data_IF_442543677394
#
_entry.id   IF_442543677394
#
_cell.length_a   1.000
_cell.length_b   1.000
_cell.length_c   1.000
_cell.angle_alpha   90.00
_cell.angle_beta   90.00
_cell.angle_gamma   90.00
#
_symmetry.space_group_name_H-M   'P 1'
#
loop_
_entity.id
_entity.type
_entity.pdbx_description
1 polymer ?
#
# COMPACT_ATOMS: atom_id res chain seq x y z
N UNK A 1 -24.64 6.63 -8.48
CA UNK A 1 -23.95 7.08 -7.15
C UNK A 1 -23.96 6.18 -6.40
N UNK A 2 -23.68 4.69 -6.18
CA UNK A 2 -23.95 3.55 -5.16
C UNK A 2 -22.88 3.14 -5.26
N UNK A 3 -21.50 4.14 -4.34
CA UNK A 3 -20.10 3.69 -4.22
C UNK A 3 -20.28 3.04 -2.68
N UNK A 4 -20.96 3.32 -2.03
CA UNK A 4 -21.38 2.54 -0.50
C UNK A 4 -22.33 1.36 -0.30
N UNK A 5 -21.91 0.28 -0.44
CA UNK A 5 -22.37 -0.47 0.86
C UNK A 5 -21.47 -0.59 1.59
N UNK A 6 -22.15 -0.82 2.69
CA UNK A 6 -21.42 -1.36 4.68
C UNK A 6 -20.24 -2.04 4.40
N UNK A 7 -19.72 -3.07 3.72
CA UNK A 7 -18.62 -4.02 3.32
C UNK A 7 -17.49 -3.00 3.44
N UNK A 8 -17.51 -1.85 2.73
CA UNK A 8 -16.15 -1.17 1.92
C UNK A 8 -15.75 0.34 3.36
N UNK A 9 -16.89 0.62 4.26
CA UNK A 9 -16.46 1.79 5.15
C UNK A 9 -15.21 1.19 6.00
N UNK A 10 -14.69 0.21 6.05
CA UNK A 10 -13.89 0.13 7.51
C UNK A 10 -12.41 -0.26 6.31
N UNK A 11 -12.38 0.06 5.19
CA UNK A 11 -10.89 -0.08 4.38
C UNK A 11 -10.91 1.38 4.22
N UNK A 12 -12.01 1.84 3.87
CA UNK A 12 -12.10 3.22 3.73
C UNK A 12 -11.46 4.26 4.84
N UNK A 13 -11.89 3.68 6.10
CA UNK A 13 -11.19 4.61 7.26
C UNK A 13 -10.15 4.01 7.34
N UNK A 14 -9.83 2.69 7.15
CA UNK A 14 -7.98 2.68 7.31
C UNK A 14 -7.16 3.03 6.24
N UNK A 15 -7.99 3.18 5.04
CA UNK A 15 -6.67 3.83 4.10
C UNK A 15 -6.85 5.84 4.28
N UNK A 16 -7.83 6.23 5.21
CA UNK A 16 -8.02 7.30 5.54
C UNK A 16 -7.23 7.98 7.02
N UNK A 17 -6.52 6.69 7.52
CA UNK A 17 -5.65 6.74 8.72
C UNK A 17 -4.21 6.61 8.08
N UNK A 18 -4.13 5.49 7.16
CA UNK A 18 -3.39 5.30 6.60
C UNK A 18 -2.71 6.73 6.34
N UNK A 19 -3.44 7.17 4.99
CA UNK A 19 -3.07 8.95 4.90
C UNK A 19 -2.32 9.61 5.74
N UNK A 20 -3.30 9.66 6.59
CA UNK A 20 -3.03 10.70 8.22
C UNK A 20 -1.96 10.92 8.31
N UNK A 21 -1.84 9.52 8.94
CA UNK A 21 -0.38 8.91 9.64
C UNK A 21 1.00 9.22 8.65
N UNK A 22 0.96 8.87 7.04
CA UNK A 22 1.25 9.52 6.36
C UNK A 22 2.00 11.13 6.09
N UNK A 23 0.84 11.35 5.87
CA UNK A 23 1.07 12.95 5.27
C UNK A 23 1.48 14.01 6.57
N UNK A 24 0.84 13.42 7.70
CA UNK A 24 1.16 14.43 8.62
C UNK A 24 2.35 14.95 9.20
N UNK A 25 2.70 15.92 9.22
CA UNK A 25 4.26 16.11 9.64
C UNK A 25 5.66 15.98 8.25
N UNK A 26 4.89 15.82 6.82
CA UNK A 26 5.69 14.81 6.09
C UNK A 26 7.10 15.47 5.43
N UNK A 27 7.24 16.64 5.49
CA UNK A 27 7.88 17.72 5.21
C UNK A 27 8.77 17.91 6.19
N UNK A 28 8.43 17.48 8.02
CA UNK A 28 9.35 17.49 9.18
C UNK A 28 10.16 16.99 9.23
N UNK A 29 10.33 15.76 8.24
CA UNK A 29 11.53 14.70 8.03
C UNK A 29 12.64 15.19 7.44
N UNK A 30 13.71 15.46 8.29
CA UNK A 30 15.42 16.23 7.18
C UNK A 30 15.28 14.92 5.91
N UNK A 31 15.79 15.79 4.81
CA UNK A 31 16.27 15.36 3.25
C UNK A 31 17.19 14.09 3.99
N UNK A 32 17.06 12.82 3.52
CA UNK A 32 17.91 11.54 3.32
C UNK A 32 18.96 11.60 2.29
N UNK A 33 20.06 10.92 2.02
CA UNK A 33 20.82 11.09 0.63
C UNK A 33 20.48 10.67 0.15
N UNK A 34 19.67 9.29 0.33
CA UNK A 34 19.09 8.50 -1.15
C UNK A 34 18.26 9.46 -1.86
N UNK A 35 17.31 10.00 -0.45
CA UNK A 35 16.19 10.72 -1.50
C UNK A 35 16.47 12.15 -1.99
N UNK A 36 17.76 12.70 -1.90
CA UNK A 36 18.50 13.57 -2.53
C UNK A 36 18.42 13.50 -3.87
N UNK A 37 19.09 12.23 -4.08
CA UNK A 37 19.59 11.52 -5.32
C UNK A 37 18.65 11.17 -6.06
N UNK A 38 17.54 10.52 -5.38
CA UNK A 38 16.38 10.31 -6.47
C UNK A 38 15.60 11.46 -6.97
N UNK A 39 15.62 12.40 -5.85
CA UNK A 39 14.78 13.80 -6.50
C UNK A 39 15.61 14.59 -7.63
N UNK A 40 17.22 14.76 -7.47
CA UNK A 40 17.82 15.05 -8.47
C UNK A 40 18.02 14.64 -9.59
N UNK A 41 18.26 13.24 -9.80
CA UNK A 41 17.90 12.48 -11.27
C UNK A 41 15.78 13.09 -11.08
N UNK A 42 15.08 12.51 -10.46
CA UNK A 42 14.37 12.93 -11.34
C UNK A 42 14.05 14.40 -11.30
N UNK A 43 14.73 15.41 -11.09
CA UNK A 43 14.56 16.62 -11.69
C UNK A 43 15.39 16.74 -12.81
N UNK A 44 16.64 16.15 -13.52
CA UNK A 44 17.18 16.05 -14.15
C UNK A 44 16.55 15.56 -15.38
N UNK A 45 15.91 14.57 -15.58
CA UNK A 45 14.81 14.19 -16.38
C UNK A 45 13.85 15.33 -16.66
N UNK A 46 13.17 15.83 -15.89
CA UNK A 46 12.46 16.99 -15.79
C UNK A 46 12.56 18.08 -16.55
N UNK A 47 14.19 18.55 -16.13
CA UNK A 47 14.68 19.53 -16.96
C UNK A 47 14.76 19.73 -18.15
N UNK A 48 15.93 18.18 -18.66
CA UNK A 48 16.50 18.00 -19.55
C UNK A 48 15.97 17.31 -20.89
N UNK A 49 14.60 16.48 -20.11
CA UNK A 49 13.77 15.89 -20.41
C UNK A 49 14.66 14.84 -22.12
N UNK A 50 15.70 14.72 -21.35
CA UNK A 50 16.79 13.52 -21.90
C UNK A 50 17.75 12.80 -20.75
N UNK A 51 17.92 11.81 -20.67
CA UNK A 51 18.33 10.68 -19.59
C UNK A 51 17.09 10.29 -18.92
N UNK A 52 16.68 9.31 -19.05
CA UNK A 52 15.95 8.68 -18.76
C UNK A 52 16.15 7.63 -17.53
N UNK A 53 17.50 6.95 -18.29
CA UNK A 53 17.96 5.86 -17.68
C UNK A 53 19.33 6.30 -16.65
N UNK A 54 19.12 7.67 -16.27
CA UNK A 54 20.25 7.67 -14.72
C UNK A 54 20.32 6.92 -14.05
N UNK A 55 19.10 6.84 -13.25
CA UNK A 55 19.04 5.72 -11.58
C UNK A 55 19.80 4.85 -12.24
N UNK A 56 19.92 4.08 -13.65
CA UNK A 56 20.94 2.80 -14.10
C UNK A 56 22.35 2.76 -14.12
N UNK A 57 22.52 3.96 -13.37
CA UNK A 57 23.98 4.07 -13.43
C UNK A 57 24.74 4.08 -12.11
N UNK A 58 23.56 3.83 -11.36
CA UNK A 58 24.01 3.23 -9.84
C UNK A 58 22.82 1.82 -9.74
N UNK A 59 22.70 1.25 -10.50
CA UNK A 59 22.17 0.43 -10.48
C UNK A 59 20.53 0.16 -10.48
N UNK A 60 20.01 1.51 -9.55
CA UNK A 60 18.34 1.53 -9.87
C UNK A 60 17.25 1.45 -10.95
N UNK A 61 16.12 0.89 -10.28
CA UNK A 61 15.70 0.72 -11.62
C UNK A 61 14.40 2.22 -11.87
N UNK A 62 14.29 2.34 -12.40
CA UNK A 62 13.85 4.29 -13.29
C UNK A 62 12.89 4.16 -12.70
N UNK A 63 11.49 3.65 -13.03
CA UNK A 63 10.22 3.54 -12.63
C UNK A 63 9.95 4.45 -11.67
N UNK A 64 10.36 4.30 -10.33
CA UNK A 64 10.51 5.67 -9.38
C UNK A 64 10.68 7.33 -9.80
N UNK A 65 11.79 6.92 -10.45
CA UNK A 65 12.32 8.46 -10.82
C UNK A 65 11.49 9.20 -11.96
N UNK A 66 11.21 8.13 -12.60
CA UNK A 66 10.34 8.75 -13.60
C UNK A 66 9.11 9.40 -13.04
N UNK A 67 8.30 8.49 -12.17
CA UNK A 67 7.19 8.69 -11.70
C UNK A 67 6.82 10.09 -10.60
N UNK A 68 8.44 10.60 -10.07
CA UNK A 68 8.93 11.83 -9.48
C UNK A 68 8.98 13.03 -10.19
N UNK A 69 9.77 12.82 -11.11
CA UNK A 69 9.51 13.35 -12.32
C UNK A 69 8.65 14.15 -12.54
N UNK A 70 7.47 13.09 -12.94
CA UNK A 70 5.93 13.62 -13.36
C UNK A 70 5.95 14.32 -12.21
N UNK A 71 5.57 14.07 -10.94
CA UNK A 71 5.40 14.64 -9.83
C UNK A 71 6.17 16.48 -9.96
N UNK A 72 7.55 16.05 -9.78
CA UNK A 72 8.23 17.52 -10.14
C UNK A 72 7.22 18.46 -11.22
N UNK A 73 6.74 17.71 -12.48
CA UNK A 73 6.15 18.74 -13.65
C UNK A 73 5.03 19.33 -13.15
N UNK A 74 4.00 18.61 -11.95
CA UNK A 74 2.56 18.97 -11.53
C UNK A 74 3.10 19.96 -10.41
N UNK A 75 3.84 20.28 -9.39
CA UNK A 75 4.14 21.12 -8.25
C UNK A 75 4.96 21.66 -8.36
N UNK A 76 5.04 23.05 -7.95
CA UNK A 76 5.42 24.06 -7.88
C UNK A 76 7.38 23.61 -7.61
N UNK A 77 8.23 24.41 -8.11
CA UNK A 77 9.69 24.08 -7.86
C UNK A 77 10.25 23.99 -6.33
N UNK A 78 9.66 25.21 -5.42
CA UNK A 78 9.81 25.07 -4.29
C UNK A 78 9.17 24.06 -3.17
N UNK A 79 8.51 22.86 -3.66
CA UNK A 79 7.63 21.68 -3.52
C UNK A 79 8.00 20.77 -3.81
N UNK A 80 9.48 21.00 -3.84
CA UNK A 80 10.09 19.65 -4.75
C UNK A 80 10.19 18.25 -3.72
N UNK A 81 10.20 18.84 -2.32
CA UNK A 81 10.52 17.28 -1.32
C UNK A 81 9.10 16.78 -1.13
N UNK A 82 8.41 17.63 -1.33
CA UNK A 82 6.45 17.26 -1.08
C UNK A 82 6.47 16.10 -2.46
N UNK A 83 7.21 16.94 -4.04
CA UNK A 83 6.14 16.20 -5.29
C UNK A 83 7.36 14.56 -4.92
N UNK A 84 8.76 14.97 -4.11
CA UNK A 84 9.07 13.02 -4.25
C UNK A 84 8.57 12.58 -3.48
N UNK A 85 8.11 13.02 -2.64
CA UNK A 85 7.59 11.86 -1.17
C UNK A 85 6.01 11.17 -1.35
N UNK A 86 5.23 12.22 -2.04
CA UNK A 86 3.71 11.77 -2.39
C UNK A 86 4.08 10.61 -3.16
N UNK A 87 4.67 10.41 -4.12
CA UNK A 87 4.62 8.41 -5.07
C UNK A 87 5.04 7.53 -3.78
N UNK A 88 5.82 7.81 -2.95
CA UNK A 88 6.63 6.88 -2.00
C UNK A 88 5.00 6.28 -1.02
N UNK A 89 4.49 7.53 -0.35
CA UNK A 89 3.37 7.66 0.37
C UNK A 89 2.08 6.84 -0.61
N UNK A 90 1.82 7.11 -1.87
CA UNK A 90 0.89 6.27 -3.16
C UNK A 90 1.24 5.07 -3.04
N UNK A 91 2.85 4.73 -3.25
CA UNK A 91 2.70 3.37 -3.09
C UNK A 91 2.55 2.31 -2.13
N UNK A 92 3.04 3.02 -0.68
CA UNK A 92 2.66 2.52 0.39
C UNK A 92 0.98 2.22 0.28
N UNK A 93 0.02 3.05 -0.05
CA UNK A 93 -1.17 3.02 -0.33
C UNK A 93 -1.76 1.82 -0.96
N UNK A 94 -1.24 1.72 -2.28
CA UNK A 94 -1.14 0.03 -2.73
C UNK A 94 -0.66 -0.93 -2.33
N UNK A 95 0.75 -0.89 -1.46
CA UNK A 95 0.49 -1.91 -0.48
C UNK A 95 -0.17 -2.26 0.55
N UNK A 96 -0.90 -1.53 1.14
CA UNK A 96 -1.90 -1.73 1.87
C UNK A 96 -3.21 -2.19 1.46
N UNK A 97 -3.33 -1.62 0.76
CA UNK A 97 -4.48 -2.46 -0.52
C UNK A 97 -4.39 -3.94 -0.79
N UNK A 98 -2.97 -3.94 -1.30
CA UNK A 98 -2.34 -5.21 -1.58
C UNK A 98 -2.68 -6.31 -0.50
N UNK A 99 -2.07 -5.92 1.00
CA UNK A 99 -2.22 -6.72 2.07
C UNK A 99 -3.31 -7.00 2.53
N UNK A 100 -4.75 -6.06 2.49
CA UNK A 100 -5.72 -6.55 2.42
C UNK A 100 -6.52 -7.40 1.66
N UNK A 101 -5.87 -7.31 0.08
CA UNK A 101 -6.71 -8.20 -0.85
C UNK A 101 -6.14 -9.65 -0.82
N UNK A 102 -4.40 -9.25 -0.31
CA UNK A 102 -4.23 -11.14 -0.41
C UNK A 102 -4.38 -11.79 0.77
N UNK A 103 -4.64 -10.82 1.95
CA UNK A 103 -4.98 -11.74 3.35
C UNK A 103 -6.38 -12.18 3.12
N UNK A 104 -7.27 -11.56 2.20
CA UNK A 104 -8.93 -12.14 2.01
C UNK A 104 -8.72 -12.63 1.46
N UNK A 105 -7.74 -12.99 0.26
CA UNK A 105 -7.61 -14.13 -0.69
C UNK A 105 -7.11 -15.40 0.35
N UNK A 106 -6.24 -15.39 0.59
CA UNK A 106 -5.71 -16.46 1.48
C UNK A 106 -6.62 -17.19 2.31
N UNK A 107 -7.22 -16.34 3.15
CA UNK A 107 -8.30 -16.83 4.44
C UNK A 107 -9.34 -17.55 3.91
N UNK A 108 -9.82 -16.92 2.60
CA UNK A 108 -11.16 -17.35 1.79
C UNK A 108 -10.97 -19.03 1.69
N UNK A 109 -9.94 -18.94 0.57
CA UNK A 109 -9.53 -20.51 0.47
C UNK A 109 -8.83 -21.53 1.37
N UNK A 110 -8.72 -21.28 2.47
CA UNK A 110 -8.43 -21.80 3.39
C UNK A 110 -9.27 -22.69 3.81
N UNK A 111 -10.51 -21.74 4.31
CA UNK A 111 -11.81 -22.38 4.75
C UNK A 111 -12.63 -23.10 3.41
N UNK A 112 -12.57 -22.70 2.51
CA UNK A 112 -12.94 -23.59 1.48
C UNK A 112 -12.01 -24.83 1.09
N UNK A 113 -10.54 -25.13 1.04
CA UNK A 113 -9.86 -26.58 0.77
C UNK A 113 -10.64 -27.21 2.38
N UNK A 114 -10.70 -26.82 3.51
CA UNK A 114 -10.67 -27.15 4.95
C UNK A 114 -12.11 -28.03 5.24
N UNK A 115 -13.33 -27.80 4.05
CA UNK A 115 -13.95 -28.66 4.78
C UNK A 115 -14.19 -29.91 3.63
N UNK A 116 -14.22 -30.83 4.19
CA UNK A 116 -14.94 -31.80 4.67
C UNK A 116 -13.62 -32.35 4.96
N UNK A 117 -13.90 -33.48 6.35
CA UNK A 117 -14.94 -34.10 7.03
C UNK A 117 -15.16 -34.07 8.69
N UNK A 118 -16.69 -33.31 9.34
CA UNK A 118 -16.78 -34.44 10.38
C UNK A 118 -18.45 -33.77 10.75
N UNK A 119 -19.10 -34.53 10.68
CA UNK A 119 -20.87 -33.86 10.83
C UNK A 119 -21.08 -33.35 12.22
N UNK A 120 -21.89 -32.46 12.36
CA UNK A 120 -22.09 -31.93 13.69
C UNK A 120 -23.44 -31.48 12.75
N UNK A 121 -24.65 -31.76 12.58
CA UNK A 121 -25.67 -31.24 12.54
C UNK A 121 -25.84 -29.49 12.80
N UNK A 122 -27.21 -28.79 12.30
CA UNK A 122 -27.39 -27.69 12.89
C UNK A 122 -27.33 -27.55 14.28
N UNK A 123 -26.46 -26.52 15.14
CA UNK A 123 -26.75 -26.40 15.93
C UNK A 123 -27.78 -25.23 16.42
N UNK A 124 -29.14 -25.50 16.89
CA UNK A 124 -30.01 -24.15 16.83
C UNK A 124 -29.84 -23.20 18.05
N UNK A 125 -29.58 -21.82 17.50
CA UNK A 125 -29.80 -20.78 18.37
C UNK A 125 -28.49 -19.79 18.37
N UNK A 126 -29.29 -18.32 18.57
CA UNK A 126 -28.88 -17.13 18.40
C UNK A 126 -28.98 -16.52 17.08
N UNK A 127 -29.40 -15.29 16.70
CA UNK A 127 -29.03 -14.58 15.37
C UNK A 127 -27.69 -13.73 15.38
N UNK A 128 -27.23 -13.94 16.58
CA UNK A 128 -25.53 -13.36 16.32
C UNK A 128 -24.48 -14.27 16.60
N UNK A 129 -24.78 -15.39 16.25
CA UNK A 129 -23.70 -16.86 16.02
C UNK A 129 -23.62 -17.26 14.56
N UNK A 130 -24.39 -16.98 13.93
CA UNK A 130 -23.97 -17.17 12.62
C UNK A 130 -23.09 -16.29 11.62
N UNK A 131 -22.89 -14.70 12.13
CA UNK A 131 -22.06 -13.85 11.96
C UNK A 131 -20.64 -14.33 11.87
N UNK A 132 -20.49 -15.01 12.77
CA UNK A 132 -18.94 -15.44 13.39
C UNK A 132 -18.51 -17.03 12.35
N UNK A 133 -19.89 -17.20 11.59
CA UNK A 133 -19.68 -18.57 11.11
C UNK A 133 -18.70 -18.20 8.93
N UNK A 134 -19.35 -17.09 8.67
CA UNK A 134 -19.23 -16.61 7.24
C UNK A 134 -17.76 -16.57 7.32
N UNK A 135 -17.29 -17.20 6.92
CA UNK A 135 -15.95 -17.52 6.20
C UNK A 135 -14.98 -16.43 5.79
N UNK A 136 -16.47 -15.21 5.12
CA UNK A 136 -15.92 -13.80 4.67
C UNK A 136 -15.62 -12.96 5.21
N UNK A 137 -16.49 -12.99 6.33
CA UNK A 137 -16.56 -11.81 7.44
C UNK A 137 -15.51 -11.95 8.67
N UNK A 138 -15.13 -13.32 8.38
CA UNK A 138 -13.41 -13.80 9.10
C UNK A 138 -12.78 -12.88 8.82
N UNK A 139 -12.52 -13.37 7.60
CA UNK A 139 -11.25 -13.18 6.64
C UNK A 139 -11.09 -11.52 6.10
N UNK A 140 -12.40 -10.59 6.05
CA UNK A 140 -12.73 -9.11 6.62
C UNK A 140 -11.79 -8.96 7.59
N UNK A 141 -12.29 -9.37 8.80
CA UNK A 141 -11.38 -8.93 9.95
C UNK A 141 -10.33 -9.21 10.33
N UNK A 142 -9.23 -10.48 9.98
CA UNK A 142 -8.12 -10.30 9.53
C UNK A 142 -7.16 -9.72 8.50
N UNK A 143 -7.98 -9.54 7.34
CA UNK A 143 -7.42 -8.50 6.44
C UNK A 143 -7.69 -7.35 7.01
N UNK A 144 -8.49 -6.40 7.73
CA UNK A 144 -8.38 -5.18 8.50
C UNK A 144 -7.28 -5.20 9.49
N UNK A 145 -7.33 -6.04 10.66
CA UNK A 145 -6.02 -6.42 11.58
C UNK A 145 -4.41 -6.09 10.56
N UNK A 146 -4.55 -6.90 10.00
CA UNK A 146 -3.20 -7.32 9.08
C UNK A 146 -2.61 -5.51 8.68
N UNK A 147 -3.64 -4.74 7.90
CA UNK A 147 -3.53 -3.81 7.96
C UNK A 147 -3.37 -2.89 8.90
N UNK A 148 -3.67 -2.75 9.61
CA UNK A 148 -3.77 -1.79 11.04
C UNK A 148 -2.06 -2.78 11.71
N UNK A 149 -1.61 -3.79 11.23
CA UNK A 149 -0.09 -4.10 12.00
C UNK A 149 0.84 -3.05 10.68
N UNK A 150 0.03 -3.26 9.43
CA UNK A 150 1.21 -2.07 8.52
C UNK A 150 1.05 -0.98 8.82
N UNK A 151 -0.09 -0.65 9.18
CA UNK A 151 0.16 1.23 9.53
C UNK A 151 1.13 1.70 10.73
N UNK A 152 0.98 0.64 11.76
CA UNK A 152 1.83 0.95 12.86
C UNK A 152 3.01 0.32 12.72
N UNK A 153 3.55 -0.46 11.53
CA UNK A 153 4.83 -1.03 11.97
C UNK A 153 5.90 0.56 11.48
N UNK A 154 7.05 0.76 12.48
CA UNK A 154 7.74 1.74 12.54
C UNK A 154 8.78 1.65 11.29
N UNK A 155 8.81 0.60 10.63
CA UNK A 155 9.59 0.68 9.13
C UNK A 155 8.63 1.08 8.09
N UNK A 156 7.66 0.88 8.07
CA UNK A 156 6.60 1.25 6.57
C UNK A 156 6.30 2.84 7.03
N UNK A 157 5.98 2.99 8.31
CA UNK A 157 5.61 4.37 9.30
C UNK A 157 6.74 5.57 8.67
N UNK A 158 8.44 5.19 8.87
CA UNK A 158 9.71 5.91 8.08
C UNK A 158 9.30 5.82 6.75
N UNK A 159 9.40 4.55 6.07
CA UNK A 159 9.98 4.14 4.56
C UNK A 159 8.88 4.73 3.70
N UNK A 160 7.54 4.57 3.82
CA UNK A 160 6.55 5.30 2.96
C UNK A 160 6.28 6.72 3.22
N UNK A 161 7.04 7.38 3.64
CA UNK A 161 7.26 9.04 3.67
C UNK A 161 8.26 9.70 3.51
N UNK A 162 9.51 8.59 2.60
CA UNK A 162 10.64 9.31 2.21
C UNK A 162 10.73 8.72 0.96
N UNK A 163 11.29 9.69 0.11
CA UNK A 163 11.12 9.06 -1.53
C UNK A 163 11.93 8.23 -2.03
N UNK A 164 11.67 7.10 -1.26
CA UNK A 164 12.72 6.35 -1.43
C UNK A 164 11.83 4.48 -2.27
N UNK A 165 12.64 3.63 -2.66
CA UNK A 165 12.60 2.67 -3.72
C UNK A 165 11.58 1.40 -3.34
N UNK A 166 12.18 1.49 -1.49
CA UNK A 166 11.42 0.41 -0.48
C UNK A 166 9.84 0.31 -1.09
N UNK A 167 8.85 1.48 -0.97
CA UNK A 167 7.23 1.55 -1.13
C UNK A 167 6.74 1.35 -2.48
N UNK A 168 7.67 1.30 -3.48
CA UNK A 168 7.25 1.40 -5.00
C UNK A 168 7.80 -0.54 -4.93
N UNK A 169 8.73 -0.92 -4.58
CA UNK A 169 9.23 -1.95 -4.46
C UNK A 169 8.28 -3.29 -3.83
N UNK A 170 7.88 -2.62 -2.66
CA UNK A 170 6.68 -4.12 -2.10
C UNK A 170 5.72 -3.86 -2.14
N UNK A 171 5.03 -2.64 -2.79
CA UNK A 171 3.76 -2.91 -3.57
C UNK A 171 3.77 -3.55 -4.94
N UNK A 172 4.94 -3.65 -5.63
CA UNK A 172 4.77 -4.43 -6.78
C UNK A 172 4.84 -6.00 -6.68
N UNK A 173 6.21 -6.10 -5.47
CA UNK A 173 6.23 -7.51 -4.95
C UNK A 173 4.96 -8.29 -4.53
N UNK A 174 4.08 -7.56 -3.73
CA UNK A 174 2.68 -7.99 -2.88
C UNK A 174 1.48 -8.24 -4.41
N UNK A 175 1.52 -7.27 -4.90
CA UNK A 175 1.00 -7.59 -6.30
C UNK A 175 1.06 -9.08 -7.38
N UNK A 176 2.51 -8.62 -7.28
CA UNK A 176 2.97 -10.07 -8.34
C UNK A 176 2.36 -11.16 -7.46
N UNK A 177 2.36 -11.18 -6.24
CA UNK A 177 2.23 -12.32 -5.51
C UNK A 177 0.78 -12.80 -5.89
N UNK A 178 -0.14 -11.87 -5.41
CA UNK A 178 -1.72 -12.27 -5.63
C UNK A 178 -1.72 -12.26 -6.89
N UNK A 179 -1.26 -12.00 -7.88
CA UNK A 179 -1.63 -12.14 -9.87
C UNK A 179 -0.92 -13.72 -9.42
N UNK A 180 0.05 -14.44 -9.37
CA UNK A 180 0.71 -15.79 -8.89
C UNK A 180 -0.47 -16.58 -8.56
N UNK A 181 -0.84 -16.18 -7.46
CA UNK A 181 -1.99 -17.17 -6.64
C UNK A 181 -3.18 -17.02 -7.16
N UNK A 182 -3.81 -16.22 -7.83
CA UNK A 182 -4.91 -16.28 -8.47
C UNK A 182 -4.78 -16.56 -9.85
#
# INVERSE_FOLDING_TARGET
MQLFTKSHIPLFLLGLVYLFTRLYNLLLLPIFTDESIYIYWSKVIQTTHSQWGLSLTDGKPPLLTWIIAIFLQIFPSDWYLLAGRLPSVLFGLITLLGIYKLTKLLFIERVTRGGEPHGRGPLVGGHGAAEWQDPRNRAEKIALLAGVLYILNPFSLLYDRLALFDSLLTSMTIWTVIYTIK
#
